data_IF_396072478248
#
_entry.id   IF_396072478248
#
_cell.length_a   1.000
_cell.length_b   1.000
_cell.length_c   1.000
_cell.angle_alpha   90.00
_cell.angle_beta   90.00
_cell.angle_gamma   90.00
#
_symmetry.space_group_name_H-M   'P 1'
#
loop_
_entity.id
_entity.type
_entity.pdbx_description
1 polymer ?
#
# COMPACT_ATOMS: atom_id res chain seq x y z
N UNK A 1 12.88 -7.98 -13.31
CA UNK A 1 13.40 -7.55 -11.94
C UNK A 1 14.25 -6.37 -12.35
N UNK A 2 14.04 -5.06 -12.30
CA UNK A 2 15.14 -3.84 -12.73
C UNK A 2 14.69 -2.34 -11.75
N UNK A 3 15.57 -1.70 -12.36
CA UNK A 3 15.67 -0.68 -11.83
C UNK A 3 15.40 0.51 -12.92
N UNK A 4 14.90 1.56 -12.17
CA UNK A 4 15.24 3.08 -12.63
C UNK A 4 16.06 3.86 -11.33
N UNK A 5 16.52 5.14 -12.10
CA UNK A 5 16.98 5.94 -11.45
C UNK A 5 16.51 7.34 -11.43
N UNK A 6 16.60 7.63 -10.03
CA UNK A 6 15.31 8.98 -9.68
C UNK A 6 16.36 10.29 -10.26
N UNK A 7 15.45 11.31 -10.18
CA UNK A 7 16.16 12.68 -10.44
C UNK A 7 17.20 13.18 -9.84
N UNK A 8 17.13 12.28 -8.83
CA UNK A 8 17.74 12.92 -7.35
C UNK A 8 18.93 11.71 -6.88
N UNK A 9 18.88 10.84 -7.92
CA UNK A 9 20.72 9.80 -8.01
C UNK A 9 20.03 8.02 -7.33
N UNK A 10 18.99 7.85 -6.61
CA UNK A 10 18.31 7.00 -6.35
C UNK A 10 17.52 5.94 -7.28
N UNK A 11 18.25 4.22 -7.22
CA UNK A 11 17.97 3.34 -7.85
C UNK A 11 16.54 2.49 -7.32
N UNK A 12 15.42 3.06 -7.83
CA UNK A 12 14.68 2.01 -7.18
C UNK A 12 14.09 1.08 -7.62
N UNK A 13 13.62 0.04 -6.95
CA UNK A 13 13.15 -1.62 -7.27
C UNK A 13 11.86 -1.35 -7.89
N UNK A 14 11.50 -2.18 -9.32
CA UNK A 14 10.21 -2.50 -9.71
C UNK A 14 10.19 -3.93 -10.66
N UNK A 15 9.11 -4.11 -10.73
CA UNK A 15 8.83 -5.07 -11.63
C UNK A 15 7.65 -5.06 -12.52
N UNK A 16 7.65 -5.22 -13.84
CA UNK A 16 7.09 -5.26 -14.54
C UNK A 16 6.30 -6.10 -15.72
N UNK A 17 5.02 -6.74 -15.75
CA UNK A 17 4.75 -7.64 -16.30
C UNK A 17 3.34 -7.90 -17.21
N UNK A 18 3.56 -8.62 -18.18
CA UNK A 18 1.70 -8.68 -19.14
C UNK A 18 2.37 -7.86 -19.73
N UNK A 19 0.36 -7.10 -20.54
CA UNK A 19 0.21 -6.68 -21.29
C UNK A 19 -1.32 -5.95 -21.09
N UNK A 20 -1.55 -4.86 -21.43
CA UNK A 20 -3.14 -4.67 -21.57
C UNK A 20 -2.90 -3.03 -20.74
N UNK A 21 -4.52 -2.81 -19.68
CA UNK A 21 -4.61 -1.92 -18.70
C UNK A 21 -3.38 -1.54 -18.01
N UNK A 22 -2.95 -0.77 -17.67
CA UNK A 22 -1.47 -0.74 -17.05
C UNK A 22 -2.16 -0.34 -15.26
N UNK A 23 -1.87 -0.99 -14.58
CA UNK A 23 -2.26 -1.40 -13.24
C UNK A 23 -0.86 -1.25 -12.41
N UNK A 24 -0.85 -0.21 -11.50
CA UNK A 24 0.26 0.44 -10.74
C UNK A 24 0.10 0.19 -9.43
N UNK A 25 0.29 -1.27 -8.68
CA UNK A 25 0.77 -1.31 -7.07
C UNK A 25 1.96 -0.60 -6.70
N UNK A 26 1.14 0.30 -5.44
CA UNK A 26 1.75 1.09 -4.47
C UNK A 26 1.70 0.64 -3.22
N UNK A 27 2.75 -0.02 -2.51
CA UNK A 27 2.71 -0.82 -1.29
C UNK A 27 2.30 -0.03 0.28
N UNK A 28 1.74 -0.45 1.19
CA UNK A 28 1.91 -0.10 2.47
C UNK A 28 3.59 0.47 3.30
N UNK A 29 2.94 1.24 4.27
CA UNK A 29 4.23 2.30 4.90
C UNK A 29 5.92 1.14 4.59
N UNK A 30 6.04 0.05 4.96
CA UNK A 30 6.69 -1.15 5.69
C UNK A 30 6.96 -1.77 4.96
N UNK A 31 6.30 -1.62 3.62
CA UNK A 31 5.61 -3.12 2.72
C UNK A 31 6.33 -2.91 1.31
N UNK A 32 6.71 -3.91 0.49
CA UNK A 32 7.35 -4.16 -0.68
C UNK A 32 6.69 -4.67 -1.85
N UNK A 33 6.98 -4.63 -2.61
CA UNK A 33 6.20 -5.56 -4.31
C UNK A 33 5.35 -6.29 -3.99
N UNK A 34 6.23 -7.34 -3.18
CA UNK A 34 5.71 -8.60 -2.56
C UNK A 34 4.49 -9.18 -1.76
N UNK A 35 4.15 -7.71 -1.15
CA UNK A 35 2.50 -8.08 -0.53
C UNK A 35 1.36 -7.76 -2.18
N UNK A 36 1.96 -7.95 -2.74
CA UNK A 36 1.06 -8.09 -4.22
C UNK A 36 0.68 -9.25 -4.54
N UNK A 37 1.67 -10.25 -4.23
CA UNK A 37 1.75 -11.74 -4.21
C UNK A 37 0.42 -12.80 -4.63
N UNK A 38 -0.28 -12.02 -3.12
CA UNK A 38 -2.01 -13.19 -3.08
C UNK A 38 -2.82 -12.23 -4.01
N UNK A 39 -3.12 -11.66 -4.48
CA UNK A 39 -4.03 -10.66 -5.16
C UNK A 39 -3.39 -10.47 -7.04
N UNK A 40 -2.19 -11.14 -7.12
CA UNK A 40 -1.59 -11.01 -8.77
C UNK A 40 -2.15 -12.50 -9.26
N UNK A 41 -2.88 -13.70 -8.73
CA UNK A 41 -3.43 -14.46 -9.14
C UNK A 41 -4.82 -14.25 -9.94
N UNK A 42 -5.27 -13.37 -9.00
CA UNK A 42 -6.63 -13.27 -9.01
C UNK A 42 -7.34 -12.01 -10.44
N UNK A 43 -6.51 -10.77 -10.42
CA UNK A 43 -6.17 -9.72 -10.91
C UNK A 43 -6.69 -10.36 -12.71
N UNK A 44 -7.80 -9.28 -13.48
CA UNK A 44 -7.93 -9.45 -14.22
C UNK A 44 -6.40 -9.37 -15.49
N UNK A 45 -6.39 -10.08 -16.75
CA UNK A 45 -5.45 -9.36 -17.85
C UNK A 45 -5.03 -8.14 -18.05
N UNK A 46 -4.09 -7.65 -17.29
CA UNK A 46 -2.92 -6.64 -16.85
C UNK A 46 -1.70 -6.22 -17.44
N UNK A 47 -1.15 -4.82 -17.45
CA UNK A 47 0.57 -4.68 -17.40
C UNK A 47 0.86 -4.61 -15.73
N UNK A 48 0.70 -5.57 -14.99
CA UNK A 48 0.86 -4.99 -13.61
C UNK A 48 2.33 -5.06 -13.14
N UNK A 49 2.86 -3.81 -12.72
CA UNK A 49 3.24 -2.48 -12.64
C UNK A 49 3.77 -2.60 -11.01
N UNK A 50 4.62 -2.97 -10.07
CA UNK A 50 5.19 -3.18 -8.78
C UNK A 50 6.30 -2.26 -8.61
N UNK A 51 6.11 -1.33 -7.33
CA UNK A 51 7.75 -0.77 -6.88
C UNK A 51 7.87 -0.86 -5.62
N UNK A 52 8.72 -0.44 -5.43
CA UNK A 52 9.67 -0.68 -3.76
C UNK A 52 9.83 1.18 -3.61
N UNK A 53 8.95 1.47 -2.51
CA UNK A 53 9.79 2.98 -2.47
C UNK A 53 11.08 3.15 -1.58
N UNK A 54 11.39 4.24 -2.34
CA UNK A 54 12.83 4.69 -1.02
C UNK A 54 13.04 4.02 0.01
N UNK A 55 13.87 3.61 0.54
CA UNK A 55 14.55 2.66 1.61
C UNK A 55 13.59 1.82 2.06
N UNK A 56 13.19 1.05 0.99
CA UNK A 56 12.27 -0.17 0.85
C UNK A 56 12.65 -1.42 0.20
N UNK A 57 12.58 -2.72 0.61
CA UNK A 57 12.83 -4.14 -0.46
C UNK A 57 14.05 -3.57 -0.86
N UNK A 58 14.14 -4.03 -2.28
CA UNK A 58 15.25 -3.53 -3.32
C UNK A 58 16.00 -2.30 -3.80
N UNK A 59 14.96 -1.19 -3.50
CA UNK A 59 14.89 -0.28 -3.60
C UNK A 59 16.44 0.61 -2.99
N UNK A 60 16.79 1.71 -3.09
CA UNK A 60 18.40 2.25 -2.58
C UNK A 60 17.72 2.77 -1.66
N UNK A 61 18.62 2.87 -0.26
CA UNK A 61 18.23 3.90 0.96
C UNK A 61 18.60 5.11 0.87
N UNK A 62 17.51 6.65 1.33
CA UNK A 62 17.62 7.00 1.14
C UNK A 62 18.58 7.81 2.11
N UNK A 63 19.83 8.73 1.66
CA UNK A 63 21.18 8.74 3.50
C UNK A 63 20.41 10.30 3.59
N UNK A 64 19.23 11.03 2.84
CA UNK A 64 18.62 11.83 3.82
C UNK A 64 17.03 11.26 4.09
N UNK A 65 17.12 10.29 4.95
CA UNK A 65 15.30 9.92 5.97
C UNK A 65 14.44 11.04 5.52
N UNK A 66 14.75 12.36 5.85
CA UNK A 66 13.89 13.03 5.31
C UNK A 66 12.97 13.68 4.28
N UNK A 67 13.71 12.66 3.67
CA UNK A 67 12.70 12.61 1.81
C UNK A 67 11.25 11.02 1.86
N UNK A 68 11.76 10.04 3.24
CA UNK A 68 10.34 9.20 2.88
C UNK A 68 9.27 10.50 3.45
N UNK A 69 8.63 10.99 2.79
CA UNK A 69 7.45 11.63 2.38
C UNK A 69 6.53 11.35 1.51
N UNK A 70 5.04 11.72 1.25
CA UNK A 70 4.61 11.88 0.53
C UNK A 70 4.61 12.54 -0.91
N UNK A 71 5.01 14.25 -1.04
CA UNK A 71 5.49 14.55 -1.92
C UNK A 71 6.98 13.98 -2.76
N UNK A 72 7.82 13.41 -1.97
CA UNK A 72 8.75 12.97 -2.87
C UNK A 72 8.38 11.31 -3.68
N UNK A 73 7.79 10.89 -2.71
CA UNK A 73 7.35 9.27 -3.09
C UNK A 73 6.24 9.27 -4.41
N UNK A 74 5.70 10.28 -4.15
CA UNK A 74 5.33 10.67 -5.32
C UNK A 74 5.78 11.39 -7.17
N UNK A 75 6.36 12.09 -6.71
CA UNK A 75 7.51 12.38 -7.34
C UNK A 75 8.46 10.93 -8.22
N UNK A 76 8.60 10.03 -7.38
CA UNK A 76 9.48 8.87 -7.65
C UNK A 76 8.24 8.46 -8.25
N UNK A 77 6.85 7.61 -8.27
CA UNK A 77 6.06 7.40 -8.57
C UNK A 77 5.89 7.94 -10.42
N UNK A 78 6.03 9.33 -10.12
CA UNK A 78 5.78 10.06 -11.33
C UNK A 78 7.06 9.75 -12.32
N UNK A 79 8.41 10.00 -11.77
CA UNK A 79 9.64 9.34 -12.36
C UNK A 79 9.31 8.02 -13.10
N UNK A 80 8.70 7.05 -12.79
CA UNK A 80 9.03 5.59 -12.57
C UNK A 80 8.06 5.42 -13.78
N UNK A 81 6.59 6.31 -14.05
CA UNK A 81 5.68 6.27 -15.03
C UNK A 81 6.53 6.73 -16.39
N UNK A 82 7.40 7.88 -16.05
CA UNK A 82 8.10 8.90 -17.21
C UNK A 82 9.16 7.56 -17.94
N UNK A 83 9.87 7.00 -17.15
CA UNK A 83 10.49 6.06 -17.33
C UNK A 83 10.40 4.70 -18.03
N UNK A 84 8.70 4.55 -17.62
CA UNK A 84 7.72 3.58 -18.59
C UNK A 84 7.62 3.75 -19.88
N UNK A 85 7.68 5.03 -20.12
CA UNK A 85 6.65 5.71 -20.78
C UNK A 85 4.91 5.56 -20.96
N UNK A 86 4.88 5.27 -19.50
CA UNK A 86 3.29 5.67 -19.35
C UNK A 86 2.65 6.78 -19.43
N UNK A 87 1.85 6.93 -20.33
CA UNK A 87 1.07 8.31 -19.89
C UNK A 87 0.25 8.25 -18.66
N UNK A 88 -0.52 7.22 -18.67
CA UNK A 88 -1.94 7.26 -17.64
C UNK A 88 -1.83 5.67 -17.05
N UNK A 89 -1.69 5.58 -16.02
CA UNK A 89 -1.98 3.99 -15.81
C UNK A 89 -3.23 3.89 -13.78
N UNK A 90 -3.78 2.81 -13.58
CA UNK A 90 -4.71 2.44 -12.81
C UNK A 90 -4.06 2.12 -11.37
N UNK A 91 -3.94 2.39 -10.49
CA UNK A 91 -3.09 2.11 -9.15
C UNK A 91 -3.89 1.85 -7.84
N UNK A 92 -3.80 1.02 -7.28
CA UNK A 92 -4.18 -0.20 -6.72
C UNK A 92 -3.06 -0.15 -5.58
N UNK A 93 -3.73 0.82 -4.61
CA UNK A 93 -2.90 1.43 -3.14
C UNK A 93 -3.40 1.04 -1.91
N UNK A 94 -2.05 0.36 -1.19
CA UNK A 94 -2.39 -0.45 0.29
C UNK A 94 -1.82 0.85 1.01
N UNK A 95 -2.79 0.99 1.82
CA UNK A 95 -2.44 2.12 2.58
C UNK A 95 -1.72 3.78 2.74
N UNK A 96 -0.25 3.80 2.99
CA UNK A 96 0.52 4.68 1.97
C UNK A 96 0.06 4.98 1.04
N UNK A 97 0.27 3.64 0.26
CA UNK A 97 0.21 3.57 -1.33
C UNK A 97 -1.29 3.87 -1.47
N UNK A 98 -2.14 3.91 -0.93
CA UNK A 98 -3.77 4.77 -1.03
C UNK A 98 -3.48 5.95 -1.12
N UNK A 99 -2.45 6.33 -0.16
CA UNK A 99 -2.50 7.99 -0.03
C UNK A 99 -1.56 8.68 -0.98
N UNK A 100 -0.77 7.88 -1.48
CA UNK A 100 0.43 8.14 -2.56
C UNK A 100 -0.59 8.30 -3.72
N UNK A 101 -1.57 7.26 -4.40
CA UNK A 101 -2.84 7.29 -5.54
C UNK A 101 -3.55 8.79 -5.27
N UNK A 102 -4.10 8.68 -3.81
CA UNK A 102 -4.69 9.99 -3.78
C UNK A 102 -4.22 11.36 -4.34
N UNK A 103 -2.68 11.51 -3.92
CA UNK A 103 -2.07 12.66 -4.05
C UNK A 103 -1.29 12.56 -5.29
N UNK A 104 -1.04 11.13 -5.85
CA UNK A 104 -1.20 11.52 -7.70
C UNK A 104 -2.22 12.20 -8.26
N UNK A 105 -3.41 11.76 -7.85
CA UNK A 105 -4.31 12.01 -8.71
C UNK A 105 -4.75 13.86 -8.28
N UNK A 106 -4.83 14.23 -7.24
CA UNK A 106 -4.41 15.82 -7.12
C UNK A 106 -3.45 16.63 -7.87
N UNK A 107 -2.16 15.93 -7.93
CA UNK A 107 -0.77 16.77 -8.21
C UNK A 107 -0.79 16.38 -10.03
N UNK A 108 -1.17 15.13 -10.14
CA UNK A 108 -1.80 15.07 -11.93
C UNK A 108 -2.61 13.96 -12.28
N UNK A 109 -3.81 14.85 -12.58
CA UNK A 109 -4.91 14.06 -12.91
C UNK A 109 -4.67 13.18 -14.27
N UNK A 110 -4.25 13.72 -15.08
CA UNK A 110 -4.20 13.18 -16.40
C UNK A 110 -3.46 11.80 -16.06
N UNK A 111 -2.51 11.95 -15.36
CA UNK A 111 -1.83 10.60 -14.74
C UNK A 111 -2.45 9.53 -14.52
N UNK A 112 -3.82 9.14 -13.82
CA UNK A 112 -4.77 8.75 -13.44
C UNK A 112 -5.60 8.13 -13.91
N UNK A 113 -5.93 6.98 -14.59
CA UNK A 113 -6.82 6.17 -14.62
C UNK A 113 -8.22 5.88 -13.99
N UNK A 114 -7.46 5.36 -12.76
CA UNK A 114 -8.70 5.02 -11.71
C UNK A 114 -7.61 4.59 -10.54
N UNK A 115 -8.61 4.59 -9.07
CA UNK A 115 -7.47 4.57 -7.94
C UNK A 115 -8.56 3.30 -7.25
N UNK A 116 -7.69 2.23 -6.49
CA UNK A 116 -8.54 1.25 -5.83
C UNK A 116 -7.53 1.57 -4.50
N UNK A 117 -8.36 1.93 -3.34
CA UNK A 117 -7.51 2.22 -1.80
C UNK A 117 -7.63 0.99 -0.51
N UNK A 118 -6.81 0.03 -0.57
CA UNK A 118 -6.63 -1.18 0.34
C UNK A 118 -6.25 -0.46 1.52
N UNK A 119 -7.67 -0.30 2.28
CA UNK A 119 -7.88 0.24 3.60
C UNK A 119 -7.35 1.38 4.08
N UNK A 120 -7.19 2.08 3.31
CA UNK A 120 -6.99 4.05 3.72
C UNK A 120 -8.09 4.57 3.59
N UNK A 121 -8.25 5.86 3.39
CA UNK A 121 -9.31 6.62 3.14
C UNK A 121 -8.72 8.32 4.00
N UNK A 122 -9.18 9.46 3.85
CA UNK A 122 -8.83 10.67 4.29
C UNK A 122 -8.80 11.02 5.58
N UNK A 123 -9.70 9.94 6.00
CA UNK A 123 -9.65 10.18 7.60
C UNK A 123 -8.80 9.00 8.26
N UNK A 124 -7.44 9.27 9.16
CA UNK A 124 -6.71 8.03 10.11
C UNK A 124 -7.14 8.01 11.27
N UNK A 125 -7.51 7.22 11.53
CA UNK A 125 -7.87 6.67 13.12
C UNK A 125 -6.29 6.74 13.88
N UNK A 126 -6.55 7.42 14.95
CA UNK A 126 -5.37 8.25 16.21
C UNK A 126 -5.12 6.87 16.73
N UNK A 127 -5.69 5.66 16.99
CA UNK A 127 -4.98 4.14 17.46
C UNK A 127 -4.72 3.43 17.10
N UNK A 128 -5.36 3.19 15.05
CA UNK A 128 -4.26 2.92 14.23
C UNK A 128 -2.77 3.23 13.84
N UNK A 129 -2.42 4.27 13.96
CA UNK A 129 -1.27 5.16 13.87
C UNK A 129 -0.50 4.83 15.16
N UNK A 130 -0.85 5.37 16.01
CA UNK A 130 -0.40 4.76 17.78
C UNK A 130 0.28 3.60 17.52
N UNK A 131 -0.83 2.13 16.98
CA UNK A 131 -0.26 1.25 16.96
C UNK A 131 0.96 0.74 15.46
N UNK A 132 0.89 1.24 14.34
CA UNK A 132 2.38 1.64 13.58
C UNK A 132 3.37 1.89 14.55
N UNK A 133 2.99 2.85 15.17
CA UNK A 133 4.63 3.08 15.79
C UNK A 133 5.45 2.43 16.57
N UNK A 134 4.08 1.20 17.11
CA UNK A 134 4.89 0.47 18.09
C UNK A 134 5.85 -0.06 17.75
N UNK A 135 5.96 -0.91 16.51
CA UNK A 135 6.81 -1.54 15.80
C UNK A 135 7.26 -0.66 14.59
N UNK A 136 7.32 0.11 14.33
CA UNK A 136 8.11 0.81 13.06
C UNK A 136 9.37 1.50 13.67
N UNK A 137 10.39 0.90 12.09
CA UNK A 137 11.32 1.46 12.37
C UNK A 137 12.44 0.19 13.50
N UNK A 138 11.93 -0.73 14.02
CA UNK A 138 12.11 -1.70 14.83
C UNK A 138 12.06 -3.21 14.54
N UNK A 139 13.26 -3.87 14.69
CA UNK A 139 13.44 -5.21 14.35
C UNK A 139 12.27 -5.87 15.64
N UNK A 140 11.82 -6.94 14.70
CA UNK A 140 10.78 -8.23 15.91
C UNK A 140 12.07 -8.96 17.30
N UNK A 141 10.90 -8.75 18.37
CA UNK A 141 11.82 -9.76 19.09
C UNK A 141 11.81 -11.09 18.73
N UNK A 142 11.13 -11.80 18.28
CA UNK A 142 10.87 -13.24 17.17
C UNK A 142 12.30 -13.24 16.38
N UNK A 143 12.63 -14.29 16.81
CA UNK A 143 14.07 -14.65 16.09
C UNK A 143 14.11 -15.32 14.82
N UNK A 144 13.11 -15.79 14.52
CA UNK A 144 12.65 -16.40 13.40
C UNK A 144 11.45 -16.61 12.84
N UNK A 145 11.37 -16.68 11.48
CA UNK A 145 9.74 -16.46 10.51
C UNK A 145 8.68 -17.40 11.65
N UNK A 146 9.27 -18.88 12.08
CA UNK A 146 8.21 -19.59 12.98
C UNK A 146 7.66 -18.80 14.12
N UNK A 147 8.29 -18.17 14.81
CA UNK A 147 8.00 -17.23 16.01
C UNK A 147 7.40 -16.21 15.32
N UNK A 148 7.83 -15.60 14.16
CA UNK A 148 7.06 -14.09 13.47
C UNK A 148 5.82 -14.72 13.63
N UNK A 149 5.47 -15.43 12.65
CA UNK A 149 4.01 -16.61 12.59
C UNK A 149 3.19 -16.46 13.73
N UNK A 150 3.87 -17.28 14.53
CA UNK A 150 3.13 -17.65 15.75
C UNK A 150 2.88 -16.18 16.48
N UNK A 151 3.41 -15.17 16.65
CA UNK A 151 2.96 -13.51 16.91
C UNK A 151 2.35 -12.86 16.30
N UNK A 152 2.35 -12.87 15.40
CA UNK A 152 1.60 -12.21 14.05
C UNK A 152 0.39 -12.03 14.40
N UNK A 153 -0.21 -13.10 14.38
CA UNK A 153 -1.83 -13.16 15.18
C UNK A 153 -3.23 -12.09 16.83
N UNK A 154 -1.70 -12.33 17.46
CA UNK A 154 -2.12 -11.54 18.45
C UNK A 154 -1.09 -9.84 18.42
N UNK A 155 -0.23 -10.22 17.90
CA UNK A 155 0.05 -8.11 17.00
C UNK A 155 -1.05 -7.17 16.51
N UNK A 156 -1.08 -8.18 15.18
CA UNK A 156 -2.36 -7.91 14.59
C UNK A 156 -3.79 -7.85 14.48
N UNK A 157 -4.42 -6.72 15.04
CA UNK A 157 -5.55 -6.67 15.04
C UNK A 157 -6.64 -6.28 14.50
N UNK A 158 -7.95 -7.16 14.82
CA UNK A 158 -8.94 -7.31 13.53
C UNK A 158 -9.30 -8.35 12.75
N UNK A 159 -7.81 -9.32 13.01
CA UNK A 159 -7.46 -10.31 11.79
C UNK A 159 -8.17 -11.64 12.91
N UNK A 160 -9.11 -12.65 11.96
CA UNK A 160 -9.50 -13.48 12.40
C UNK A 160 -9.86 -14.68 11.67
N UNK A 161 -9.81 -16.27 11.46
CA UNK A 161 -10.11 -16.96 10.84
C UNK A 161 -8.91 -17.09 9.90
N UNK A 162 -7.97 -16.84 9.69
CA UNK A 162 -6.62 -16.61 9.26
C UNK A 162 -5.81 -17.88 9.29
N UNK A 163 -5.52 -18.70 8.36
CA UNK A 163 -4.48 -19.84 8.21
C UNK A 163 -3.48 -19.79 8.80
N UNK A 164 -2.81 -20.40 9.48
CA UNK A 164 -1.34 -20.51 9.98
C UNK A 164 -0.20 -20.42 9.22
N UNK A 165 -0.45 -21.03 7.90
CA UNK A 165 0.69 -21.05 6.70
C UNK A 165 0.78 -20.19 6.31
N UNK A 166 -0.62 -18.64 5.60
CA UNK A 166 -0.74 -16.98 5.68
C UNK A 166 0.16 -16.17 6.79
N UNK A 167 0.12 -16.72 8.25
CA UNK A 167 1.11 -15.94 9.35
C UNK A 167 2.10 -16.27 8.62
N UNK A 168 2.67 -17.52 8.39
CA UNK A 168 3.85 -17.59 7.94
C UNK A 168 4.49 -17.22 6.80
N UNK A 169 3.78 -17.15 5.58
CA UNK A 169 4.22 -16.39 4.50
C UNK A 169 4.53 -15.09 5.00
N UNK A 170 3.53 -14.56 5.77
CA UNK A 170 3.54 -12.65 5.85
C UNK A 170 4.78 -12.75 6.89
N UNK A 171 4.65 -13.70 7.54
CA UNK A 171 6.36 -13.48 8.35
C UNK A 171 8.07 -13.21 7.09
N UNK A 172 7.53 -14.14 6.57
CA UNK A 172 8.91 -14.86 5.14
C UNK A 172 8.59 -13.37 4.46
N UNK A 173 7.02 -12.53 4.02
CA UNK A 173 7.16 -11.56 3.21
C UNK A 173 7.93 -10.06 3.62
N UNK A 174 7.80 -9.91 5.34
CA UNK A 174 7.82 -8.82 5.96
C UNK A 174 9.11 -8.86 6.49
N UNK A 175 9.85 -9.60 6.88
CA UNK A 175 11.61 -9.95 7.84
C UNK A 175 12.55 -11.12 7.12
N UNK A 176 13.48 -10.54 6.93
CA UNK A 176 14.72 -11.05 6.58
C UNK A 176 15.53 -11.90 7.41
N UNK A 177 15.87 -13.33 7.25
CA UNK A 177 16.13 -13.82 8.52
C UNK A 177 17.58 -13.58 8.30
N UNK A 178 18.34 -13.38 9.90
CA UNK A 178 19.90 -13.18 9.65
C UNK A 178 20.51 -13.99 10.64
N UNK A 179 22.03 -13.89 10.92
CA UNK A 179 22.23 -14.70 12.08
C UNK A 179 21.86 -14.48 13.61
N UNK A 180 21.57 -12.86 13.58
CA UNK A 180 20.64 -12.43 14.70
C UNK A 180 19.59 -12.45 14.87
N UNK A 181 18.93 -12.78 14.23
CA UNK A 181 17.08 -12.90 14.56
C UNK A 181 16.84 -12.64 13.10
N UNK A 182 15.59 -11.97 13.25
CA UNK A 182 14.48 -11.11 12.04
C UNK A 182 14.97 -9.73 11.94
N UNK A 183 15.35 -9.32 10.84
CA UNK A 183 15.01 -8.11 10.22
C UNK A 183 14.33 -7.76 9.44
N UNK A 184 14.17 -6.34 10.53
CA UNK A 184 12.78 -5.55 8.68
C UNK A 184 13.74 -5.29 7.42
N UNK A 185 12.74 -4.94 6.56
CA UNK A 185 13.06 -5.06 4.94
C UNK A 185 13.10 -3.89 4.24
N UNK A 186 12.77 -2.39 5.15
CA UNK A 186 12.80 -1.37 5.04
C UNK A 186 13.96 -0.42 6.24
N UNK A 187 14.17 0.92 5.93
CA UNK A 187 15.00 1.52 6.20
C UNK A 187 14.29 2.13 7.70
N UNK A 188 14.91 1.70 8.82
CA UNK A 188 14.79 2.22 9.81
C UNK A 188 14.11 3.89 10.53
N UNK A 189 15.01 4.37 9.82
CA UNK A 189 14.88 5.93 9.57
C UNK A 189 13.48 6.14 9.39
N UNK A 190 12.76 5.45 8.49
CA UNK A 190 11.41 5.72 8.28
C UNK A 190 10.49 6.05 9.57
N UNK A 191 10.37 5.75 10.63
CA UNK A 191 9.86 6.15 11.99
C UNK A 191 10.56 7.70 11.81
N UNK A 192 11.99 7.60 12.15
CA UNK A 192 12.23 9.28 12.36
C UNK A 192 11.28 10.08 11.62
N UNK A 193 11.44 9.98 10.05
CA UNK A 193 10.07 10.80 8.65
C UNK A 193 8.77 10.91 9.34
N UNK A 194 8.16 9.65 9.82
CA UNK A 194 6.38 9.69 10.53
C UNK A 194 6.72 10.67 11.62
N UNK A 195 7.64 10.58 12.30
CA UNK A 195 7.66 11.25 13.87
C UNK A 195 7.97 13.02 13.40
N UNK A 196 8.41 13.11 12.46
CA UNK A 196 9.52 14.27 11.92
C UNK A 196 7.85 15.06 11.09
N UNK A 197 7.22 14.33 10.39
CA UNK A 197 5.65 14.57 9.90
C UNK A 197 4.63 16.05 10.12
N UNK A 198 4.46 15.17 11.80
CA UNK A 198 3.67 15.91 12.67
C UNK A 198 2.05 15.30 12.89
N UNK A 199 1.29 16.12 12.73
CA UNK A 199 -0.23 15.82 12.56
C UNK A 199 -0.47 15.85 11.35
N UNK A 200 -1.48 14.90 10.74
CA UNK A 200 -1.80 14.31 9.40
C UNK A 200 -2.68 15.63 9.39
N UNK A 201 -2.28 16.13 7.68
CA UNK A 201 -2.86 17.10 7.40
C UNK A 201 -4.65 16.74 6.83
N UNK A 202 -5.34 17.39 6.38
CA UNK A 202 -7.00 17.33 6.09
C UNK A 202 -6.64 16.16 4.49
N UNK A 203 -6.81 15.52 4.58
CA UNK A 203 -6.77 14.34 3.62
C UNK A 203 -7.88 14.35 2.06
N UNK A 204 -9.02 15.46 3.12
CA UNK A 204 -10.42 15.42 2.25
C UNK A 204 -10.04 15.54 0.16
N UNK A 205 -9.40 16.76 0.64
CA UNK A 205 -9.19 17.17 -0.64
C UNK A 205 -8.53 16.43 -2.00
N UNK A 206 -7.09 15.58 -0.93
CA UNK A 206 -6.66 14.72 -2.08
C UNK A 206 -7.81 13.51 -2.50
N UNK A 207 -8.63 12.96 -1.62
CA UNK A 207 -10.13 12.36 -1.88
C UNK A 207 -10.88 12.53 -3.08
N UNK A 208 -10.96 13.98 -2.78
CA UNK A 208 -12.04 15.19 -4.07
C UNK A 208 -11.45 15.17 -4.91
N UNK A 209 -9.94 14.64 -5.45
CA UNK A 209 -9.61 14.92 -6.59
C UNK A 209 -9.74 13.78 -7.28
N UNK A 210 -10.54 12.58 -6.90
CA UNK A 210 -10.61 11.09 -7.28
C UNK A 210 -12.07 11.77 -8.36
N UNK A 211 -12.64 12.92 -8.08
CA UNK A 211 -14.23 13.13 -9.00
C UNK A 211 -13.65 12.74 -10.27
N UNK A 212 -14.97 11.89 -10.58
CA UNK A 212 -14.64 11.31 -12.16
C UNK A 212 -13.94 10.63 -12.68
N UNK A 213 -13.49 9.72 -11.41
CA UNK A 213 -12.32 8.73 -11.92
C UNK A 213 -12.90 7.24 -11.47
N UNK A 214 -13.03 5.97 -11.97
CA UNK A 214 -13.47 4.89 -11.45
C UNK A 214 -12.22 4.61 -9.82
N UNK A 215 -13.24 4.42 -9.27
CA UNK A 215 -12.85 4.75 -7.47
C UNK A 215 -13.11 3.18 -6.86
N UNK A 216 -12.45 2.53 -6.46
CA UNK A 216 -12.81 1.60 -5.63
C UNK A 216 -12.32 1.43 -3.98
N UNK A 217 -13.07 0.97 -3.11
CA UNK A 217 -12.66 0.84 -1.27
C UNK A 217 -12.79 -0.05 -0.94
N UNK A 218 -11.90 -0.59 -0.73
CA UNK A 218 -11.23 -2.18 0.39
C UNK A 218 -11.49 -2.29 1.64
N UNK A 219 -12.25 -2.36 2.40
CA UNK A 219 -11.98 -1.76 3.85
C UNK A 219 -12.12 -3.57 4.60
N UNK A 220 -11.20 -3.78 5.78
CA UNK A 220 -11.15 -4.96 6.89
C UNK A 220 -12.13 -4.69 7.41
N UNK A 221 -13.39 -5.33 7.74
CA UNK A 221 -14.20 -5.19 8.95
C UNK A 221 -13.64 -5.05 10.05
N UNK A 222 -12.65 -5.43 10.57
CA UNK A 222 -11.77 -5.17 11.90
C UNK A 222 -10.54 -3.96 11.53
N UNK A 223 -11.20 -3.28 10.82
CA UNK A 223 -9.80 -2.02 10.80
C UNK A 223 -9.98 -1.18 11.98
N UNK A 224 -8.00 -1.19 12.09
CA UNK A 224 -8.40 -0.25 13.39
C UNK A 224 -7.49 1.43 12.96
N UNK A 225 -7.36 1.26 11.43
CA UNK A 225 -6.73 2.60 10.52
C UNK A 225 -8.41 3.75 10.15
N UNK A 226 -8.89 2.30 9.35
CA UNK A 226 -9.74 3.25 8.09
C UNK A 226 -11.17 2.89 9.37
N UNK A 227 -11.58 3.88 9.94
CA UNK A 227 -13.16 3.59 10.78
C UNK A 227 -14.34 3.27 9.63
N UNK A 228 -15.58 2.61 10.25
CA UNK A 228 -16.63 2.17 9.35
C UNK A 228 -17.32 3.87 9.17
N UNK A 229 -17.16 4.64 9.80
CA UNK A 229 -18.12 5.90 9.90
C UNK A 229 -17.19 6.79 8.63
N UNK A 230 -15.67 6.45 8.27
CA UNK A 230 -15.08 7.41 7.62
C UNK A 230 -15.69 6.65 6.42
N UNK A 231 -15.48 5.36 6.05
CA UNK A 231 -15.36 4.74 4.93
C UNK A 231 -17.00 5.02 4.50
N UNK A 232 -18.15 5.16 5.46
CA UNK A 232 -19.25 5.82 5.12
C UNK A 232 -19.30 7.14 4.45
N UNK A 233 -18.52 8.15 5.53
CA UNK A 233 -18.43 9.59 4.40
C UNK A 233 -18.02 9.57 3.28
N UNK A 234 -17.04 8.52 2.69
CA UNK A 234 -16.44 8.41 1.84
C UNK A 234 -17.06 8.07 0.53
N UNK A 235 -18.38 6.96 1.02
CA UNK A 235 -19.83 6.41 -0.06
C UNK A 235 -20.11 7.48 -0.08
N UNK A 236 -20.71 8.37 1.17
CA UNK A 236 -21.87 9.55 0.55
C UNK A 236 -20.95 10.86 -0.21
N UNK A 237 -19.74 11.31 -0.15
CA UNK A 237 -19.22 11.90 -1.22
C UNK A 237 -19.11 11.42 -2.74
N UNK A 238 -19.13 9.88 -2.74
CA UNK A 238 -18.64 9.19 -4.00
C UNK A 238 -19.59 7.99 -3.85
N UNK A 239 -21.13 7.88 -3.80
CA UNK A 239 -21.99 7.02 -4.64
C UNK A 239 -21.68 6.08 -5.32
N UNK A 240 -20.92 6.42 -6.62
CA UNK A 240 -20.07 5.95 -7.69
C UNK A 240 -19.38 5.27 -7.56
N UNK A 241 -18.66 5.02 -6.20
CA UNK A 241 -16.97 4.52 -5.82
C UNK A 241 -17.54 2.94 -5.89
N UNK A 242 -17.13 1.94 -6.11
CA UNK A 242 -16.90 0.06 -5.10
C UNK A 242 -16.75 0.45 -4.29
N UNK A 243 -17.51 -0.29 -3.24
CA UNK A 243 -17.34 -0.10 -1.74
C UNK A 243 -17.12 -1.99 -1.58
N UNK A 244 -16.53 -2.14 -1.25
CA UNK A 244 -15.95 -3.96 -0.58
C UNK A 244 -15.94 -3.93 0.90
N UNK A 245 -16.44 -4.27 1.77
CA UNK A 245 -15.87 -4.80 3.59
C UNK A 245 -15.77 -6.21 3.29
N UNK A 246 -14.35 -6.46 4.05
CA UNK A 246 -13.97 -7.70 3.80
C UNK A 246 -14.05 -8.01 5.11
N UNK A 247 -14.66 -8.98 5.77
CA UNK A 247 -15.13 -10.28 6.94
C UNK A 247 -13.83 -10.61 8.13
N UNK A 248 -13.40 -10.33 9.02
CA UNK A 248 -12.02 -10.67 9.57
C UNK A 248 -10.84 -10.67 9.12
N UNK A 249 -11.06 -9.33 8.59
CA UNK A 249 -9.61 -8.86 8.14
C UNK A 249 -9.57 -7.26 9.13
N UNK A 250 -7.99 -7.04 9.42
CA UNK A 250 -7.97 -6.19 10.11
C UNK A 250 -7.03 -5.13 8.96
N UNK A 251 -6.11 -4.49 9.08
CA UNK A 251 -5.43 -3.56 8.70
C UNK A 251 -4.29 -4.15 8.25
N UNK A 252 -4.17 -4.81 6.99
CA UNK A 252 -4.56 -4.17 5.45
C UNK A 252 -5.33 -5.86 5.41
N UNK A 253 -6.97 -6.17 4.80
CA UNK A 253 -6.79 -7.09 3.80
C UNK A 253 -5.87 -7.82 2.50
N UNK A 254 -5.75 -8.63 2.51
CA UNK A 254 -4.53 -9.47 1.91
C UNK A 254 -5.19 -9.49 0.44
N UNK A 255 -6.31 -8.88 -0.17
CA UNK A 255 -6.98 -8.77 -1.33
C UNK A 255 -6.79 -10.18 -2.41
N UNK A 256 -6.79 -11.36 -1.64
CA UNK A 256 -7.35 -12.25 -2.28
C UNK A 256 -8.79 -12.85 -1.81
N UNK A 257 -9.18 -12.16 -0.92
CA UNK A 257 -10.51 -12.66 -0.45
C UNK A 257 -11.62 -12.34 -1.61
N UNK A 258 -12.63 -13.19 -1.90
CA UNK A 258 -13.81 -13.06 -2.61
C UNK A 258 -13.90 -11.76 -2.50
N UNK A 259 -14.27 -10.98 -1.29
CA UNK A 259 -15.00 -9.63 -1.41
C UNK A 259 -14.06 -8.41 -2.32
N UNK A 260 -12.84 -8.81 -1.97
CA UNK A 260 -11.72 -7.78 -2.72
C UNK A 260 -11.44 -8.18 -4.19
N UNK A 261 -11.18 -9.34 -4.32
CA UNK A 261 -11.28 -10.15 -6.04
C UNK A 261 -12.45 -9.24 -6.27
N UNK A 262 -13.46 -9.48 -6.21
CA UNK A 262 -14.78 -9.11 -7.13
C UNK A 262 -15.17 -7.30 -6.91
N UNK A 263 -14.42 -6.73 -6.10
CA UNK A 263 -14.33 -5.37 -6.19
C UNK A 263 -13.57 -4.71 -7.22
N UNK A 264 -12.36 -5.24 -7.23
CA UNK A 264 -10.96 -5.15 -8.23
C UNK A 264 -11.61 -5.52 -9.66
N UNK A 265 -12.15 -6.42 -9.81
CA UNK A 265 -12.56 -6.83 -11.16
C UNK A 265 -13.64 -5.54 -11.47
N UNK A 266 -14.43 -5.50 -10.80
CA UNK A 266 -15.45 -4.82 -10.92
C UNK A 266 -14.97 -3.23 -11.27
N UNK A 267 -14.16 -2.84 -10.88
CA UNK A 267 -13.51 -1.93 -10.45
C UNK A 267 -12.02 -1.23 -11.39
N UNK A 268 -11.69 -2.14 -12.51
CA UNK A 268 -11.10 -2.68 -13.48
C UNK A 268 -11.62 -2.64 -14.84
N UNK A 269 -12.50 -3.06 -15.05
CA UNK A 269 -13.81 -3.58 -15.79
C UNK A 269 -14.12 -1.58 -16.43
N UNK A 270 -14.60 -0.57 -14.97
CA UNK A 270 -14.52 0.71 -15.94
C UNK A 270 -13.59 1.19 -16.80
N UNK A 271 -12.50 0.99 -16.33
CA UNK A 271 -11.37 1.44 -17.24
C UNK A 271 -10.85 0.87 -19.06
N UNK A 272 -11.41 -0.27 -19.17
CA UNK A 272 -11.36 -1.08 -20.55
C UNK A 272 -12.25 -0.06 -21.71
#
# INVERSE_FOLDING_TARGET
MATFTTSDGLNLFYTDEGSGLPLLCLPGLTRTTEDFQYVTPHLPPCRLIKMDYRGRGQSDVDPNWQNYTLPVEIRDVIELMDHLSLPACAILGTSRGGLNGMGLAAAAPERVLGVALNDVGPELDPEGLAGIMVYLGRNPAARSHSEAAMALPYVLKGFANVPPERWMQEAQTHFVQTPEGLSITYDPHLRDAVEAGGDVPDLWPFFDALAGKPTCLIRGAGSDLLSAATAQKMQDRRPDMIYAEVPNRGHVPFLDEPEAVAALGAWMEKMQ
#
